data_IF_254582673144
#
_entry.id   IF_254582673144
#
_cell.length_a   1.000
_cell.length_b   1.000
_cell.length_c   1.000
_cell.angle_alpha   90.00
_cell.angle_beta   90.00
_cell.angle_gamma   90.00
#
_symmetry.space_group_name_H-M   'P 1'
#
loop_
_entity.id
_entity.type
_entity.pdbx_description
1 polymer ?
#
# COMPACT_ATOMS: atom_id res chain seq x y z
N UNK A 1 6.45 29.38 -3.22
CA UNK A 1 6.48 29.14 -1.54
C UNK A 1 7.19 27.89 -1.67
N UNK A 2 7.71 27.50 -0.72
CA UNK A 2 8.66 26.41 -0.36
C UNK A 2 8.05 25.49 0.58
N UNK A 3 7.95 24.18 0.49
CA UNK A 3 7.83 23.26 1.63
C UNK A 3 8.38 23.12 3.02
N UNK A 4 8.41 22.65 3.76
CA UNK A 4 9.35 22.16 4.87
C UNK A 4 9.90 21.57 4.38
N UNK A 5 9.97 20.20 3.77
CA UNK A 5 10.38 19.18 2.89
C UNK A 5 11.43 19.50 1.96
N UNK A 6 11.21 20.62 1.15
CA UNK A 6 12.29 21.24 0.15
C UNK A 6 13.53 21.99 1.27
N UNK A 7 13.19 22.54 2.16
CA UNK A 7 13.83 23.26 2.54
C UNK A 7 14.86 22.80 3.62
N UNK A 8 14.62 21.50 4.10
CA UNK A 8 15.53 20.68 4.53
C UNK A 8 16.22 20.13 4.21
N UNK A 9 16.08 19.71 2.64
CA UNK A 9 16.70 18.70 1.79
C UNK A 9 17.42 19.73 0.91
N UNK A 10 17.36 20.81 1.01
CA UNK A 10 18.31 22.40 0.37
C UNK A 10 19.34 22.15 1.45
N UNK A 11 18.85 22.49 2.91
CA UNK A 11 19.89 22.74 3.89
C UNK A 11 20.75 21.12 3.93
N UNK A 12 21.05 20.13 3.23
CA UNK A 12 21.33 18.81 3.45
C UNK A 12 20.89 18.09 4.62
N UNK A 13 19.58 18.40 4.77
CA UNK A 13 18.69 17.72 6.65
C UNK A 13 18.39 16.23 5.52
N UNK A 14 18.73 15.30 5.93
CA UNK A 14 17.92 13.83 5.53
C UNK A 14 16.76 13.89 6.13
N UNK A 15 15.78 13.84 5.35
CA UNK A 15 14.46 13.25 5.77
C UNK A 15 13.88 11.94 4.44
N UNK A 16 13.41 10.99 5.08
CA UNK A 16 12.17 10.53 4.07
C UNK A 16 11.63 10.94 3.60
N UNK A 17 11.26 10.53 2.56
CA UNK A 17 10.13 11.10 1.62
C UNK A 17 9.38 10.09 -0.02
N UNK A 18 8.59 10.11 -0.11
CA UNK A 18 8.65 9.23 -1.56
C UNK A 18 7.18 10.08 -2.68
N UNK A 19 6.36 10.11 -2.18
CA UNK A 19 5.05 11.04 -2.86
C UNK A 19 5.57 12.22 -3.13
N UNK A 20 5.77 13.25 -2.26
CA UNK A 20 5.57 14.37 -2.38
C UNK A 20 4.52 15.11 -2.22
N UNK A 21 3.22 14.59 -2.29
CA UNK A 21 1.65 14.99 -2.46
C UNK A 21 1.21 14.81 -1.06
N UNK A 22 1.47 14.28 -0.06
CA UNK A 22 0.99 14.32 1.37
C UNK A 22 -0.24 13.14 1.37
N UNK A 23 0.33 11.72 0.83
CA UNK A 23 -0.23 10.85 0.40
C UNK A 23 0.60 9.93 1.26
N UNK A 24 1.71 9.10 1.19
CA UNK A 24 2.68 8.01 1.67
C UNK A 24 3.15 8.19 3.48
N UNK A 25 2.95 9.09 4.01
CA UNK A 25 3.74 9.30 5.67
C UNK A 25 5.12 9.49 5.35
N UNK A 26 5.63 8.72 4.65
CA UNK A 26 7.13 8.90 4.66
C UNK A 26 8.10 10.24 4.56
N UNK A 27 7.30 11.01 4.47
CA UNK A 27 8.03 12.24 5.30
C UNK A 27 7.39 13.32 6.40
N UNK A 28 6.68 12.34 7.41
CA UNK A 28 6.27 12.26 8.78
C UNK A 28 7.59 13.34 9.77
N UNK A 29 6.69 14.55 10.30
CA UNK A 29 7.96 15.13 10.70
C UNK A 29 6.68 15.40 12.14
N UNK A 30 7.57 15.98 13.48
CA UNK A 30 6.55 16.13 14.66
C UNK A 30 7.70 17.79 14.58
N UNK A 31 5.97 19.05 14.96
CA UNK A 31 6.32 20.11 15.28
C UNK A 31 6.37 20.07 16.58
N UNK A 32 7.14 20.55 17.15
CA UNK A 32 8.38 21.11 18.76
C UNK A 32 7.36 22.50 18.85
N UNK A 33 7.39 23.52 17.92
CA UNK A 33 6.88 24.79 18.13
C UNK A 33 6.62 25.63 17.28
N UNK A 34 5.64 26.28 17.32
CA UNK A 34 4.84 27.04 15.96
C UNK A 34 3.64 26.58 15.31
N UNK A 35 2.89 26.19 14.49
CA UNK A 35 1.58 26.11 14.21
C UNK A 35 1.83 25.60 12.44
N UNK A 36 1.26 24.44 12.66
CA UNK A 36 1.62 23.79 11.36
C UNK A 36 0.25 23.75 10.73
N UNK A 37 -0.12 24.33 9.55
CA UNK A 37 -0.99 24.35 8.64
C UNK A 37 -1.78 23.19 8.77
N UNK A 38 -3.18 23.23 8.47
CA UNK A 38 -4.36 22.09 8.58
C UNK A 38 -3.79 21.32 7.21
N UNK A 39 -3.62 21.64 6.10
CA UNK A 39 -3.40 20.94 4.87
C UNK A 39 -2.08 19.69 4.73
N UNK A 40 -1.27 20.34 5.42
CA UNK A 40 0.09 19.57 6.33
C UNK A 40 -0.60 17.98 7.13
N UNK A 41 -1.71 18.25 7.85
CA UNK A 41 -2.02 17.37 8.39
C UNK A 41 -3.43 16.84 8.11
N UNK A 42 -3.59 16.75 7.02
CA UNK A 42 -4.75 16.01 6.39
C UNK A 42 -4.48 14.90 5.72
N UNK A 43 -5.24 13.67 6.50
CA UNK A 43 -5.29 12.27 6.19
C UNK A 43 -4.21 11.38 7.93
N UNK A 44 -4.37 12.27 8.43
CA UNK A 44 -3.27 12.01 9.54
C UNK A 44 -4.72 11.56 10.77
N UNK A 45 -4.40 10.57 11.63
CA UNK A 45 -5.15 10.27 12.58
C UNK A 45 -5.25 11.61 13.95
N UNK A 46 -6.20 11.68 14.53
CA UNK A 46 -6.35 13.02 15.17
C UNK A 46 -5.31 13.23 16.74
N UNK A 47 -5.24 12.00 17.16
CA UNK A 47 -4.49 11.71 18.18
C UNK A 47 -2.54 11.84 17.92
N UNK A 48 -2.27 11.51 16.13
CA UNK A 48 -1.09 12.43 15.36
C UNK A 48 -1.06 13.87 15.29
N UNK A 49 -2.25 14.27 14.76
CA UNK A 49 -2.40 16.22 14.84
C UNK A 49 -2.57 16.67 16.14
N UNK A 50 -2.78 15.67 17.00
CA UNK A 50 -2.96 16.62 18.64
C UNK A 50 -1.75 16.59 19.32
N UNK A 51 -0.60 15.71 18.78
CA UNK A 51 0.73 15.83 18.95
C UNK A 51 1.38 16.53 17.93
N UNK A 52 1.34 17.33 16.68
CA UNK A 52 1.95 17.63 16.25
C UNK A 52 2.48 17.16 15.42
N UNK A 53 2.33 15.99 14.64
CA UNK A 53 2.59 15.05 13.30
C UNK A 53 2.33 16.06 12.29
N UNK A 54 2.73 15.74 11.58
CA UNK A 54 2.61 16.14 9.55
C UNK A 54 3.28 15.85 8.61
N UNK A 55 3.08 16.38 7.73
CA UNK A 55 3.80 15.66 6.73
C UNK A 55 4.45 17.08 5.80
N UNK A 56 6.10 16.73 5.66
CA UNK A 56 6.78 17.94 5.37
C UNK A 56 6.58 18.23 3.82
N UNK A 57 6.15 17.34 3.07
CA UNK A 57 5.87 17.41 1.46
C UNK A 57 4.98 18.34 1.25
N UNK A 58 3.84 18.55 2.31
CA UNK A 58 2.82 19.53 1.74
C UNK A 58 2.85 20.68 3.28
N UNK A 59 3.58 20.70 3.82
CA UNK A 59 3.72 21.56 4.81
C UNK A 59 4.56 22.85 4.03
N UNK A 60 3.59 24.15 3.78
CA UNK A 60 4.28 25.60 3.99
C UNK A 60 3.97 26.19 4.86
N UNK A 61 4.92 26.59 5.63
CA UNK A 61 4.98 27.40 7.35
C UNK A 61 4.42 28.69 7.06
N UNK A 62 3.56 29.37 7.62
CA UNK A 62 2.97 30.56 7.73
C UNK A 62 3.96 31.30 8.19
N UNK A 63 4.77 30.83 9.30
CA UNK A 63 5.79 31.72 10.73
C UNK A 63 6.65 30.70 10.94
N UNK A 64 7.47 31.13 11.64
CA UNK A 64 8.95 30.25 12.37
C UNK A 64 7.95 28.53 12.79
N UNK A 65 8.53 27.87 12.10
CA UNK A 65 8.21 26.08 12.93
C UNK A 65 9.82 25.19 13.49
N UNK A 66 9.51 25.05 14.63
CA UNK A 66 10.73 23.98 14.84
C UNK A 66 10.52 22.33 14.90
N UNK A 67 11.13 21.92 14.01
CA UNK A 67 10.42 20.59 13.85
C UNK A 67 12.16 19.60 14.40
N UNK A 68 10.82 18.14 14.21
CA UNK A 68 11.65 17.33 14.61
C UNK A 68 11.57 15.86 13.81
N UNK A 69 12.46 14.75 13.79
CA UNK A 69 11.82 13.27 13.34
C UNK A 69 11.09 13.02 14.25
N UNK A 70 10.00 11.61 13.91
CA UNK A 70 9.13 10.82 14.41
C UNK A 70 10.13 10.58 16.05
N UNK A 71 9.09 10.77 17.01
CA UNK A 71 9.86 9.76 17.76
C UNK A 71 9.55 8.55 17.80
N UNK A 72 10.04 7.81 18.69
CA UNK A 72 10.30 6.43 18.99
C UNK A 72 8.69 5.61 19.74
N UNK A 73 7.77 6.84 20.09
CA UNK A 73 6.72 6.18 20.82
C UNK A 73 5.84 6.43 19.46
N UNK A 74 6.09 6.68 18.79
CA UNK A 74 4.67 6.40 17.02
C UNK A 74 5.50 5.13 16.51
N UNK A 75 6.39 4.56 16.33
CA UNK A 75 7.25 3.57 15.79
C UNK A 75 6.89 2.14 16.85
N UNK A 76 6.46 1.29 15.74
CA UNK A 76 6.52 0.01 16.54
C UNK A 76 7.89 -0.89 15.60
N UNK A 77 7.91 -1.44 16.51
CA UNK A 77 9.50 -2.70 15.84
C UNK A 77 8.35 -3.39 15.15
N UNK A 78 9.23 -3.91 14.44
CA UNK A 78 8.72 -5.01 13.38
C UNK A 78 9.95 -6.00 12.88
N UNK A 79 9.76 -7.57 12.85
CA UNK A 79 10.62 -8.71 11.94
C UNK A 79 10.45 -9.23 10.99
N UNK A 80 11.17 -8.84 10.09
CA UNK A 80 11.00 -9.90 8.99
C UNK A 80 10.47 -11.34 9.11
N UNK A 81 10.35 -11.83 9.34
CA UNK A 81 9.52 -13.38 9.29
C UNK A 81 9.33 -14.94 7.90
N UNK A 82 9.48 -13.51 6.89
CA UNK A 82 8.89 -14.71 5.82
C UNK A 82 9.43 -13.28 4.00
N UNK A 83 10.12 -13.62 3.41
CA UNK A 83 10.41 -13.59 1.92
C UNK A 83 10.30 -14.46 1.03
N UNK A 84 8.95 -14.53 0.58
CA UNK A 84 8.68 -15.34 -0.85
C UNK A 84 8.66 -14.35 -2.28
N UNK A 85 8.44 -14.84 -3.24
CA UNK A 85 8.29 -14.68 -4.36
C UNK A 85 6.90 -14.81 -4.92
N UNK A 86 6.23 -13.80 -5.08
CA UNK A 86 4.83 -13.72 -5.65
C UNK A 86 4.80 -13.53 -7.08
N UNK A 87 6.08 -13.31 -7.91
CA UNK A 87 6.55 -13.31 -9.26
C UNK A 87 8.46 -12.84 -9.42
N UNK A 88 8.66 -12.84 -10.12
CA UNK A 88 9.65 -12.30 -11.17
C UNK A 88 9.89 -10.67 -10.02
N UNK A 89 9.35 -10.00 -10.64
CA UNK A 89 9.36 -9.09 -9.76
C UNK A 89 8.87 -8.49 -8.47
N UNK A 90 7.91 -9.12 -7.76
CA UNK A 90 7.45 -8.86 -6.62
C UNK A 90 7.21 -10.04 -5.82
N UNK A 91 7.78 -9.62 -4.44
CA UNK A 91 8.17 -10.38 -3.38
C UNK A 91 6.90 -10.13 -2.13
N UNK A 92 6.36 -11.20 -1.78
CA UNK A 92 5.92 -11.15 -0.39
C UNK A 92 6.85 -11.14 0.51
N UNK A 93 6.54 -10.34 1.55
CA UNK A 93 7.12 -9.72 2.77
C UNK A 93 6.20 -10.12 3.88
N UNK A 94 6.50 -10.72 4.88
CA UNK A 94 5.63 -11.06 5.82
C UNK A 94 6.57 -10.58 7.45
N UNK A 95 5.85 -9.04 7.95
CA UNK A 95 6.19 -8.39 9.06
C UNK A 95 5.78 -9.41 10.24
N UNK A 96 6.40 -9.58 11.60
CA UNK A 96 5.85 -9.68 12.82
C UNK A 96 6.06 -8.52 13.58
N UNK A 97 5.16 -7.54 13.93
CA UNK A 97 4.74 -6.15 15.26
C UNK A 97 5.58 -7.33 16.15
N UNK A 98 6.06 -5.86 17.09
CA UNK A 98 6.16 -6.39 18.53
C UNK A 98 4.79 -6.28 19.88
N UNK A 99 3.79 -5.14 18.69
CA UNK A 99 2.66 -5.00 19.62
C UNK A 99 1.41 -5.06 18.60
N UNK A 100 0.54 -5.65 19.21
CA UNK A 100 -0.56 -5.72 18.38
C UNK A 100 -1.25 -4.37 17.99
N UNK A 101 -2.00 -4.45 17.04
CA UNK A 101 -2.59 -3.02 16.03
C UNK A 101 -3.57 -3.33 15.66
N UNK A 102 -4.56 -2.47 15.38
CA UNK A 102 -5.85 -2.51 14.70
C UNK A 102 -5.39 -2.25 13.36
N UNK A 103 -4.84 -3.25 12.42
CA UNK A 103 -4.77 -2.83 10.73
C UNK A 103 -5.95 -3.55 10.24
N UNK A 104 -6.24 -2.38 9.02
CA UNK A 104 -7.41 -3.31 8.58
C UNK A 104 -6.61 -3.83 7.27
N UNK A 105 -7.24 -4.92 6.65
CA UNK A 105 -6.23 -5.29 5.32
C UNK A 105 -6.86 -3.82 4.40
N UNK A 106 -5.78 -3.94 3.30
CA UNK A 106 -6.37 -2.52 2.26
C UNK A 106 -5.67 -1.34 3.10
N UNK A 107 -5.46 -1.26 3.98
CA UNK A 107 -4.73 0.12 4.67
C UNK A 107 -3.27 -0.04 4.74
N UNK A 108 -2.35 1.03 4.75
CA UNK A 108 -0.73 0.87 4.55
C UNK A 108 -0.14 1.44 5.76
N UNK A 109 1.42 0.78 6.02
CA UNK A 109 2.05 1.38 6.96
C UNK A 109 3.23 1.80 6.28
N UNK A 110 4.28 2.47 6.67
CA UNK A 110 5.62 2.89 6.40
C UNK A 110 6.43 1.92 7.18
N UNK A 111 7.26 1.40 6.26
CA UNK A 111 8.58 0.29 6.77
C UNK A 111 9.43 1.31 7.18
N UNK A 112 10.52 1.44 8.15
CA UNK A 112 11.92 2.02 8.17
C UNK A 112 12.68 1.39 8.84
N UNK A 113 13.85 1.17 7.66
CA UNK A 113 15.24 0.93 8.01
C UNK A 113 16.29 1.40 8.74
N UNK A 114 17.12 1.00 9.98
CA UNK A 114 17.84 1.67 10.82
C UNK A 114 18.82 2.94 10.36
N UNK A 115 18.63 2.68 8.85
CA UNK A 115 19.65 4.00 8.07
C UNK A 115 18.50 4.99 8.03
N UNK A 116 17.22 5.20 8.71
CA UNK A 116 16.10 6.34 8.34
C UNK A 116 15.45 6.27 7.15
N UNK A 117 15.73 5.23 6.52
CA UNK A 117 14.98 5.20 5.21
C UNK A 117 13.68 4.49 5.07
N UNK A 118 12.55 5.42 4.97
CA UNK A 118 11.20 4.83 5.01
C UNK A 118 10.30 4.77 4.06
N UNK A 119 9.53 3.36 3.43
CA UNK A 119 8.33 3.56 2.10
C UNK A 119 7.76 3.15 2.69
N UNK A 120 6.28 3.14 2.00
CA UNK A 120 4.92 3.01 2.37
C UNK A 120 4.46 1.86 1.65
N UNK A 121 3.97 0.87 2.14
CA UNK A 121 2.96 -0.37 1.46
C UNK A 121 1.72 -0.80 2.32
N UNK A 122 0.94 -1.51 1.05
CA UNK A 122 -0.29 -1.63 1.48
C UNK A 122 -0.51 -2.88 2.33
N UNK A 123 -1.14 -2.93 2.91
CA UNK A 123 -0.95 -4.62 4.11
C UNK A 123 -2.25 -5.52 3.03
N UNK A 124 -1.90 -6.37 2.81
CA UNK A 124 -2.58 -7.59 1.61
C UNK A 124 -3.04 -8.97 2.80
N UNK A 125 -2.51 -8.90 4.00
CA UNK A 125 -2.61 -10.19 5.34
C UNK A 125 -3.98 -9.57 5.90
N UNK A 126 -4.58 -10.21 6.44
CA UNK A 126 -5.64 -10.51 7.52
C UNK A 126 -5.39 -10.10 8.82
N UNK A 127 -6.28 -9.88 9.02
CA UNK A 127 -6.08 -9.05 11.08
C UNK A 127 -5.16 -10.55 11.83
N UNK A 128 -5.99 -11.56 11.46
CA UNK A 128 -6.01 -12.92 12.46
C UNK A 128 -4.99 -13.60 11.88
N UNK A 129 -4.14 -13.56 11.29
CA UNK A 129 -2.72 -13.95 10.78
C UNK A 129 -1.52 -13.36 11.85
N UNK A 130 -1.61 -12.36 12.52
CA UNK A 130 -0.64 -11.92 13.52
C UNK A 130 0.34 -11.31 12.98
N UNK A 131 0.49 -11.39 11.22
CA UNK A 131 1.46 -10.54 10.77
C UNK A 131 1.13 -9.51 9.60
N UNK A 132 1.98 -8.91 9.49
CA UNK A 132 1.57 -8.17 8.34
C UNK A 132 2.44 -8.35 6.46
N UNK A 133 1.58 -9.26 6.30
CA UNK A 133 1.39 -9.22 4.55
C UNK A 133 1.79 -8.29 3.80
N UNK A 134 2.96 -7.81 3.09
CA UNK A 134 2.98 -6.56 1.81
C UNK A 134 3.92 -7.41 0.63
N UNK A 135 3.18 -6.55 -0.38
CA UNK A 135 4.04 -7.06 -1.95
C UNK A 135 4.68 -6.04 -1.99
N UNK A 136 5.86 -6.18 -2.44
CA UNK A 136 6.74 -5.31 -3.15
C UNK A 136 7.66 -5.58 -4.29
N UNK A 137 6.93 -4.52 -5.37
CA UNK A 137 7.65 -4.61 -6.19
C UNK A 137 8.92 -4.02 -6.34
N UNK A 138 10.06 -5.11 -7.45
CA UNK A 138 11.14 -4.15 -7.42
C UNK A 138 11.45 -3.10 -8.43
N UNK A 139 11.64 -2.39 -7.58
CA UNK A 139 11.92 -0.93 -8.46
C UNK A 139 13.34 -0.61 -8.89
N UNK A 140 13.99 -0.19 -10.38
CA UNK A 140 14.70 -0.38 -11.14
C UNK A 140 15.93 1.00 -9.98
N UNK A 141 17.21 0.81 -9.29
CA UNK A 141 17.54 1.54 -8.68
C UNK A 141 16.97 1.96 -7.37
N UNK A 142 15.63 1.33 -6.32
CA UNK A 142 14.64 1.26 -5.63
C UNK A 142 15.57 1.00 -4.29
N UNK A 143 16.06 1.85 -3.66
CA UNK A 143 17.05 1.27 -2.54
C UNK A 143 16.22 0.75 -1.68
N UNK A 144 14.99 0.35 -1.09
CA UNK A 144 14.26 -0.02 -0.31
C UNK A 144 13.61 -1.06 -0.95
N UNK A 145 12.93 -1.27 -2.30
CA UNK A 145 12.64 -2.41 -3.34
C UNK A 145 13.94 -3.42 -3.44
N UNK A 146 15.10 -2.91 -3.60
CA UNK A 146 15.93 -3.50 -3.85
C UNK A 146 16.97 -3.78 -2.73
N UNK A 147 16.94 -3.71 -1.67
CA UNK A 147 17.04 -4.16 -0.08
C UNK A 147 16.40 -5.26 0.68
N UNK A 148 14.96 -5.25 0.03
CA UNK A 148 13.76 -6.38 0.41
C UNK A 148 13.99 -7.41 -0.66
N UNK A 149 14.63 -7.22 -1.89
CA UNK A 149 14.44 -8.23 -2.84
C UNK A 149 15.78 -8.92 -2.75
N UNK A 150 17.03 -8.35 -2.51
CA UNK A 150 18.52 -9.09 -2.64
C UNK A 150 19.03 -8.95 -1.03
N UNK A 151 18.76 -8.26 -0.26
CA UNK A 151 19.91 -8.05 0.83
C UNK A 151 19.12 -8.20 2.22
N UNK A 152 17.53 -8.25 2.45
CA UNK A 152 17.14 -8.67 3.84
C UNK A 152 16.92 -9.76 3.97
N UNK A 153 17.53 -10.21 4.93
CA UNK A 153 16.92 -11.59 5.63
C UNK A 153 15.99 -11.96 6.72
N UNK A 154 15.66 -13.26 6.89
CA UNK A 154 14.38 -13.35 8.08
C UNK A 154 15.05 -12.87 9.17
N UNK A 155 14.65 -12.54 9.88
CA UNK A 155 15.73 -11.84 11.37
C UNK A 155 15.65 -10.06 11.51
N UNK A 156 16.03 -9.93 10.46
CA UNK A 156 15.89 -8.33 9.97
C UNK A 156 14.70 -7.50 10.78
N UNK A 157 15.40 -6.42 11.51
CA UNK A 157 14.56 -5.95 12.37
C UNK A 157 14.50 -4.34 11.59
N UNK A 158 13.17 -3.76 11.29
CA UNK A 158 12.93 -2.59 11.05
C UNK A 158 11.79 -1.83 11.86
N UNK A 159 11.41 -0.43 11.97
CA UNK A 159 10.24 0.32 12.75
C UNK A 159 9.16 0.41 11.41
N UNK A 160 8.00 0.44 11.99
CA UNK A 160 6.88 0.79 10.97
C UNK A 160 6.38 1.71 12.21
N UNK A 161 5.15 2.50 11.02
CA UNK A 161 4.50 3.54 11.12
C UNK A 161 3.17 3.25 10.44
N UNK A 162 2.21 3.65 11.46
CA UNK A 162 1.12 3.37 10.71
C UNK A 162 0.12 2.67 11.90
N UNK A 163 -1.25 2.69 11.37
CA UNK A 163 -1.63 2.27 9.79
C UNK A 163 -2.12 3.41 9.78
N UNK A 164 -2.35 3.62 8.15
CA UNK A 164 -3.03 5.03 7.57
C UNK A 164 -3.70 4.71 6.27
N UNK A 165 -4.58 4.99 6.30
CA UNK A 165 -5.67 4.81 4.47
C UNK A 165 -7.08 4.27 4.80
N UNK A 166 -7.36 4.28 3.68
CA UNK A 166 -8.93 4.22 3.89
C UNK A 166 -9.48 3.18 3.45
N UNK A 167 -9.03 2.68 2.68
CA UNK A 167 -8.98 1.57 1.56
C UNK A 167 -8.99 0.26 2.17
N UNK A 168 -10.20 -0.05 2.78
CA UNK A 168 -10.67 -1.18 3.61
C UNK A 168 -12.21 -1.48 3.36
N UNK A 169 -12.16 -2.76 3.63
CA UNK A 169 -13.71 -3.91 3.05
C UNK A 169 -14.47 -2.94 4.79
N UNK A 170 -15.67 -2.32 4.40
CA UNK A 170 -16.76 -1.98 5.54
C UNK A 170 -18.12 -2.71 5.18
N UNK A 171 -18.12 -3.25 6.51
CA UNK A 171 -19.56 -3.91 6.50
C UNK A 171 -20.86 -3.44 6.74
N UNK A 172 -21.79 -4.27 6.61
CA UNK A 172 -22.98 -3.64 6.39
C UNK A 172 -23.77 -3.01 4.86
N UNK A 173 -23.01 -3.62 3.89
CA UNK A 173 -23.60 -3.61 2.49
C UNK A 173 -22.97 -4.74 1.78
N UNK A 174 -23.40 -6.32 2.32
CA UNK A 174 -22.80 -7.51 2.15
C UNK A 174 -23.37 -8.40 0.78
N UNK A 175 -24.70 -7.59 0.18
CA UNK A 175 -25.20 -7.42 -0.95
C UNK A 175 -24.98 -7.08 -2.40
N UNK A 176 -24.46 -5.86 -1.77
CA UNK A 176 -24.19 -4.96 -2.97
C UNK A 176 -22.68 -5.38 -3.76
N UNK A 177 -22.80 -4.88 -5.30
CA UNK A 177 -21.60 -5.20 -5.95
C UNK A 177 -20.63 -4.67 -5.05
N UNK A 178 -19.27 -5.27 -5.29
CA UNK A 178 -17.82 -5.01 -5.15
C UNK A 178 -17.22 -4.90 -6.36
N UNK A 179 -16.38 -4.08 -6.37
CA UNK A 179 -15.63 -3.55 -7.84
C UNK A 179 -14.27 -3.14 -7.48
N UNK A 180 -13.29 -4.34 -7.73
CA UNK A 180 -11.86 -3.98 -6.87
C UNK A 180 -10.61 -3.83 -8.34
N UNK A 181 -10.69 -3.23 -8.30
CA UNK A 181 -9.16 -2.17 -9.79
C UNK A 181 -8.24 -2.09 -9.59
N UNK A 182 -6.63 -2.82 -9.58
CA UNK A 182 -5.49 -1.95 -9.56
C UNK A 182 -4.53 -2.78 -10.69
N UNK A 183 -3.63 -2.19 -10.50
CA UNK A 183 -2.47 -2.47 -11.55
C UNK A 183 -1.41 -2.60 -10.23
N UNK A 184 -0.38 -3.68 -11.48
CA UNK A 184 0.89 -4.40 -10.68
C UNK A 184 0.74 -4.53 -8.97
N UNK A 185 1.51 -3.84 -8.10
CA UNK A 185 1.21 -4.05 -6.57
C UNK A 185 0.11 -3.43 -6.13
N UNK A 186 -0.35 -2.75 -6.82
CA UNK A 186 -2.34 -2.06 -6.41
C UNK A 186 -3.45 -3.14 -6.07
N UNK A 187 -2.41 -4.19 -6.54
CA UNK A 187 -3.66 -5.62 -6.02
C UNK A 187 -3.36 -5.91 -4.67
N UNK A 188 -1.68 -5.65 -4.05
CA UNK A 188 -1.91 -5.77 -2.74
C UNK A 188 -3.03 -5.54 -1.72
N UNK A 189 -3.64 -4.11 -1.63
CA UNK A 189 -4.13 -3.37 -0.51
C UNK A 189 -5.89 -4.80 -0.95
N UNK A 190 -6.29 -4.38 -2.40
CA UNK A 190 -7.23 -5.62 -3.02
C UNK A 190 -7.72 -6.90 -2.58
N UNK A 191 -5.95 -7.63 -2.31
CA UNK A 191 -6.23 -8.83 -1.96
C UNK A 191 -6.44 -8.72 -0.65
N UNK A 192 -6.29 -8.07 0.39
CA UNK A 192 -6.73 -8.17 1.48
C UNK A 192 -8.14 -7.83 1.85
N UNK A 193 -8.61 -6.47 1.07
CA UNK A 193 -9.72 -6.47 0.71
C UNK A 193 -10.86 -7.69 0.52
N UNK A 194 -10.18 -8.40 -0.16
CA UNK A 194 -11.04 -9.37 -0.92
C UNK A 194 -11.50 -9.93 0.14
N UNK A 195 -10.54 -10.72 0.19
CA UNK A 195 -10.30 -11.85 1.93
C UNK A 195 -10.90 -11.38 3.22
N UNK A 196 -10.88 -10.26 3.57
CA UNK A 196 -11.79 -9.50 5.05
C UNK A 196 -12.82 -9.46 4.07
N UNK A 197 -13.64 -9.22 2.86
CA UNK A 197 -14.43 -8.96 2.46
C UNK A 197 -15.78 -10.18 2.78
N UNK A 198 -15.04 -11.47 2.16
CA UNK A 198 -15.31 -12.58 1.69
C UNK A 198 -15.10 -13.37 3.28
N UNK A 199 -14.44 -13.01 4.22
CA UNK A 199 -14.34 -13.52 5.95
C UNK A 199 -15.68 -13.03 6.80
N UNK A 200 -15.95 -11.71 5.81
CA UNK A 200 -16.98 -11.09 6.19
C UNK A 200 -18.46 -11.22 6.29
N UNK A 201 -18.73 -12.28 5.02
CA UNK A 201 -20.01 -12.53 4.72
C UNK A 201 -20.28 -11.80 3.40
N UNK A 202 -19.65 -11.68 2.67
CA UNK A 202 -19.87 -10.78 1.43
C UNK A 202 -20.39 -11.60 0.72
N UNK A 203 -21.83 -11.48 -0.02
CA UNK A 203 -22.53 -12.47 -0.76
C UNK A 203 -22.72 -11.63 -2.55
N UNK A 204 -22.45 -10.10 -2.21
CA UNK A 204 -22.79 -9.38 -3.78
C UNK A 204 -22.17 -10.15 -4.53
N UNK A 205 -21.84 -9.73 -5.77
CA UNK A 205 -21.35 -10.32 -7.13
C UNK A 205 -20.07 -9.52 -6.78
N UNK A 206 -18.77 -9.87 -6.47
CA UNK A 206 -17.52 -9.25 -6.78
C UNK A 206 -16.85 -9.62 -7.86
N UNK A 207 -16.18 -8.20 -8.93
CA UNK A 207 -15.36 -7.80 -9.38
C UNK A 207 -13.75 -7.94 -9.48
N UNK A 208 -13.04 -8.47 -9.94
CA UNK A 208 -11.53 -8.47 -9.80
C UNK A 208 -10.83 -7.64 -11.27
N UNK A 209 -10.23 -6.77 -11.16
CA UNK A 209 -9.49 -6.08 -12.17
C UNK A 209 -8.21 -6.28 -12.16
N UNK A 210 -7.24 -7.07 -12.47
CA UNK A 210 -5.73 -6.40 -12.23
C UNK A 210 -4.99 -6.44 -13.32
N UNK A 211 -4.22 -5.46 -13.61
CA UNK A 211 -3.41 -5.33 -14.33
C UNK A 211 -2.13 -5.03 -14.35
N UNK A 212 -1.79 -4.92 -15.70
CA UNK A 212 0.12 -5.09 -15.42
C UNK A 212 0.72 -4.33 -16.64
N UNK A 213 2.41 -3.98 -17.14
CA UNK A 213 2.16 -3.18 -17.97
C UNK A 213 3.13 -4.70 -18.72
N UNK A 214 3.39 -5.34 -17.81
CA UNK A 214 4.39 -7.13 -18.66
C UNK A 214 3.32 -8.08 -17.77
N UNK A 215 3.47 -9.17 -18.61
CA UNK A 215 2.96 -10.51 -17.94
C UNK A 215 3.26 -10.73 -16.60
N UNK A 216 4.76 -10.85 -16.26
CA UNK A 216 5.26 -10.59 -14.97
C UNK A 216 5.22 -10.41 -14.05
N UNK A 217 4.09 -9.00 -14.00
CA UNK A 217 3.87 -7.84 -13.46
C UNK A 217 2.12 -8.56 -12.94
N UNK A 218 1.90 -9.78 -13.42
CA UNK A 218 0.56 -10.03 -13.04
C UNK A 218 0.90 -11.35 -12.23
N UNK A 219 0.72 -11.37 -10.57
CA UNK A 219 0.77 -12.45 -9.67
C UNK A 219 -0.72 -12.69 -9.04
N UNK A 220 -0.51 -13.55 -7.94
CA UNK A 220 -1.88 -14.13 -7.85
C UNK A 220 -3.01 -14.91 -8.15
N UNK A 221 -3.05 -14.90 -9.82
CA UNK A 221 -3.94 -15.10 -11.19
C UNK A 221 -4.23 -16.78 -10.70
N UNK A 222 -3.78 -17.44 -10.27
CA UNK A 222 -4.00 -18.68 -10.05
C UNK A 222 -5.30 -18.86 -8.45
N UNK A 223 -4.90 -18.08 -7.72
CA UNK A 223 -5.55 -17.75 -6.27
C UNK A 223 -6.53 -17.06 -6.76
N UNK A 224 -6.62 -16.21 -7.44
CA UNK A 224 -7.82 -15.07 -7.55
C UNK A 224 -8.63 -15.62 -8.43
N UNK A 225 -8.07 -16.65 -9.19
CA UNK A 225 -9.12 -18.01 -10.42
C UNK A 225 -10.15 -18.58 -9.06
N UNK A 226 -8.81 -19.43 -8.53
CA UNK A 226 -9.96 -20.12 -7.22
C UNK A 226 -10.84 -19.52 -6.64
N UNK A 227 -10.66 -18.55 -6.02
CA UNK A 227 -11.94 -17.65 -5.62
C UNK A 227 -13.07 -17.51 -6.68
N UNK A 228 -12.75 -16.86 -7.69
CA UNK A 228 -13.57 -16.95 -8.94
C UNK A 228 -15.06 -18.39 -9.38
N UNK A 229 -14.22 -19.12 -8.73
CA UNK A 229 -15.75 -20.36 -9.04
C UNK A 229 -16.59 -20.06 -8.26
N UNK A 230 -16.09 -19.83 -6.76
CA UNK A 230 -17.08 -20.07 -5.75
C UNK A 230 -18.03 -18.42 -5.52
N UNK A 231 -16.98 -17.06 -5.51
CA UNK A 231 -17.45 -16.42 -4.65
C UNK A 231 -17.24 -15.18 -5.86
N UNK A 232 -16.28 -15.14 -6.85
CA UNK A 232 -15.88 -13.91 -7.99
C UNK A 232 -17.02 -14.22 -9.08
N UNK A 233 -17.61 -13.11 -9.25
CA UNK A 233 -18.75 -13.05 -10.85
C UNK A 233 -17.87 -12.89 -11.94
N UNK A 234 -16.47 -12.13 -11.54
CA UNK A 234 -15.45 -11.97 -13.16
C UNK A 234 -13.76 -11.79 -12.25
N UNK A 235 -12.80 -12.41 -12.99
CA UNK A 235 -11.91 -11.85 -12.64
C UNK A 235 -11.23 -11.58 -14.24
N UNK A 236 -10.47 -10.35 -14.14
CA UNK A 236 -10.03 -10.12 -15.53
C UNK A 236 -8.16 -9.86 -15.25
N UNK A 237 -7.67 -9.64 -16.44
CA UNK A 237 -6.15 -9.78 -16.13
C UNK A 237 -5.91 -8.84 -17.45
N UNK A 238 -5.41 -8.02 -17.51
CA UNK A 238 -4.88 -6.63 -18.55
C UNK A 238 -3.55 -6.20 -18.39
N UNK A 239 -3.14 -6.36 -19.68
CA UNK A 239 -1.65 -5.81 -20.19
C UNK A 239 -2.15 -4.37 -20.57
N UNK A 240 -1.58 -3.15 -20.01
CA UNK A 240 -1.10 -2.16 -20.82
C UNK A 240 -0.35 -1.67 -21.36
N UNK A 241 -0.14 -1.49 -22.44
CA UNK A 241 0.80 -0.95 -23.64
C UNK A 241 1.30 0.51 -23.43
N UNK A 242 2.15 0.95 -23.00
CA UNK A 242 2.60 1.83 -23.33
C UNK A 242 2.86 2.66 -24.95
N UNK A 243 1.72 3.21 -25.00
CA UNK A 243 1.83 3.67 -27.03
C UNK A 243 3.40 4.58 -27.07
N UNK A 244 4.19 4.35 -27.03
CA UNK A 244 5.26 4.06 -28.01
C UNK A 244 4.92 5.68 -29.53
N UNK A 245 5.36 6.59 -29.47
CA UNK A 245 5.21 7.71 -30.72
C UNK A 245 5.28 6.53 -32.07
N UNK A 246 3.97 5.98 -32.01
CA UNK A 246 4.24 5.23 -33.67
C UNK A 246 2.93 4.30 -33.63
N UNK A 247 1.77 5.12 -34.38
CA UNK A 247 0.33 4.26 -34.86
C UNK A 247 0.70 3.20 -35.03
N UNK A 248 -0.42 2.39 -33.71
CA UNK A 248 -0.14 1.02 -33.96
C UNK A 248 -1.68 0.70 -33.24
N UNK A 249 -2.39 0.34 -33.78
CA UNK A 249 -3.91 -0.27 -32.87
C UNK A 249 -3.90 -1.38 -32.19
N UNK A 250 -3.93 -0.78 -30.97
CA UNK A 250 -3.83 -2.15 -29.66
C UNK A 250 -5.11 -2.92 -29.32
N UNK A 251 -4.93 -4.20 -30.08
CA UNK A 251 -6.31 -5.09 -29.69
C UNK A 251 -6.20 -5.31 -27.83
N UNK A 252 -7.60 -5.12 -27.41
CA UNK A 252 -7.30 -6.05 -25.86
C UNK A 252 -7.99 -7.26 -26.07
N UNK A 253 -7.32 -8.31 -25.96
CA UNK A 253 -7.75 -9.54 -25.93
C UNK A 253 -8.30 -10.20 -24.91
N UNK A 254 -9.69 -10.34 -24.71
CA UNK A 254 -10.56 -10.34 -24.08
C UNK A 254 -10.03 -12.12 -23.76
N UNK A 255 -10.58 -12.44 -22.35
CA UNK A 255 -10.22 -13.52 -21.66
C UNK A 255 -11.85 -14.47 -22.30
N UNK A 256 -12.43 -15.50 -22.02
CA UNK A 256 -13.46 -16.71 -22.01
C UNK A 256 -14.29 -15.95 -21.24
N UNK A 257 -15.43 -15.44 -22.22
CA UNK A 257 -16.86 -15.42 -20.99
C UNK A 257 -17.70 -16.03 -20.90
N UNK A 258 -17.62 -16.17 -19.09
CA UNK A 258 -18.59 -17.14 -18.82
C UNK A 258 -19.41 -16.56 -19.26
N UNK A 259 -20.62 -16.87 -20.05
CA UNK A 259 -21.77 -17.07 -20.04
C UNK A 259 -22.75 -17.33 -18.79
N UNK A 260 -23.53 -16.84 -18.28
CA UNK A 260 -25.00 -17.48 -17.80
C UNK A 260 -25.87 -18.76 -17.73
N UNK A 261 -25.49 -20.26 -17.72
CA UNK A 261 -26.35 -20.73 -18.13
C UNK A 261 -27.41 -20.47 -17.86
N UNK A 262 -28.51 -20.66 -19.60
CA UNK A 262 -29.80 -20.13 -19.44
C UNK A 262 -30.27 -21.41 -18.94
N UNK A 263 -31.43 -20.77 -17.70
CA UNK A 263 -32.20 -21.77 -17.08
C UNK A 263 -33.04 -22.21 -17.64
N UNK A 264 -33.52 -23.31 -18.18
CA UNK A 264 -34.42 -24.39 -18.40
C UNK A 264 -36.10 -24.36 -18.03
N UNK A 265 -37.62 -24.30 -18.62
CA UNK A 265 -38.33 -24.16 -17.87
C UNK A 265 -38.86 -25.25 -16.87
#
# INVERSE_FOLDING_TARGET
QETVLDALLRNGVRVSYACKSGSCGSCMLQAREGAVPPRAQAGLKDSWKAQGYFLACVCVPEADLTVAPVGSEALVRATIISLGNLSPSVKQVLLRRDVASDIRPGQYISIIRPDGLARSYSVAGLPEEDVLELHVRLIPGGRMSGWLHHDACVGDRVATLGPTGECFYVPGKEDQPLLLAGTGTGLAPLWGVLRDALRGGHRGPIHVFHGAVHAEGLYLCEELRGFGREFIACVRFGLSFRRGSGSGTAGVRHGPRNRPAAGKP
#
